data_IF_080752475313
#
_entry.id   IF_080752475313
#
_cell.length_a   1.000
_cell.length_b   1.000
_cell.length_c   1.000
_cell.angle_alpha   90.00
_cell.angle_beta   90.00
_cell.angle_gamma   90.00
#
_symmetry.space_group_name_H-M   'P 1'
#
loop_
_entity.id
_entity.type
_entity.pdbx_description
1 polymer ?
#
# COMPACT_ATOMS: atom_id res chain seq x y z
N UNK A 1 4.26 -20.79 -14.26
CA UNK A 1 3.65 -20.67 -13.07
C UNK A 1 2.21 -20.14 -13.49
N UNK A 2 1.15 -20.55 -13.88
CA UNK A 2 -0.15 -19.98 -13.85
C UNK A 2 -0.86 -18.98 -12.89
N UNK A 3 -1.09 -18.06 -13.11
CA UNK A 3 -2.00 -17.61 -11.83
C UNK A 3 -2.99 -18.09 -12.11
N UNK A 4 -3.67 -18.47 -11.19
CA UNK A 4 -4.58 -19.76 -10.61
C UNK A 4 -6.05 -19.15 -10.12
N UNK A 5 -6.10 -17.27 -10.48
CA UNK A 5 -6.87 -16.48 -10.27
C UNK A 5 -7.89 -16.16 -10.79
N UNK A 6 -9.01 -16.22 -10.07
CA UNK A 6 -10.44 -15.84 -10.88
C UNK A 6 -10.50 -14.19 -11.27
N UNK A 7 -9.45 -13.49 -11.78
CA UNK A 7 -9.33 -11.88 -12.36
C UNK A 7 -10.30 -12.10 -13.94
N UNK A 8 -10.86 -11.02 -13.80
CA UNK A 8 -11.40 -10.29 -15.08
C UNK A 8 -10.88 -9.00 -15.21
N UNK A 9 -10.82 -8.76 -16.60
CA UNK A 9 -10.97 -7.85 -17.13
C UNK A 9 -12.47 -7.26 -17.92
N UNK A 10 -13.03 -6.02 -17.44
CA UNK A 10 -13.90 -5.36 -18.14
C UNK A 10 -13.43 -3.98 -18.87
N UNK A 11 -14.04 -3.94 -19.67
CA UNK A 11 -14.10 -2.90 -20.86
C UNK A 11 -14.95 -1.79 -21.06
N UNK A 12 -15.45 -0.50 -20.83
CA UNK A 12 -16.31 -0.16 -21.01
C UNK A 12 -15.49 1.79 -21.55
N UNK A 13 -16.09 2.27 -22.96
CA UNK A 13 -15.43 3.04 -23.96
C UNK A 13 -14.04 3.03 -23.37
N UNK A 14 -13.31 4.02 -22.64
CA UNK A 14 -11.70 3.98 -22.96
C UNK A 14 -11.27 3.69 -21.42
N UNK A 15 -12.00 2.73 -20.70
CA UNK A 15 -11.79 2.45 -19.35
C UNK A 15 -11.84 0.83 -19.14
N UNK A 16 -11.03 0.41 -18.58
CA UNK A 16 -10.58 -0.60 -18.23
C UNK A 16 -10.61 -1.03 -16.56
N UNK A 17 -11.10 -2.49 -15.80
CA UNK A 17 -11.24 -2.82 -15.07
C UNK A 17 -10.23 -4.00 -14.99
N UNK A 18 -9.53 -4.23 -14.32
CA UNK A 18 -8.66 -5.49 -13.58
C UNK A 18 -9.70 -5.72 -12.23
N UNK A 19 -10.46 -7.03 -12.03
CA UNK A 19 -10.70 -6.98 -11.26
C UNK A 19 -10.75 -8.41 -10.34
N UNK A 20 -10.63 -8.72 -9.08
CA UNK A 20 -10.93 -10.60 -8.43
C UNK A 20 -12.52 -10.72 -8.96
N UNK A 21 -12.69 -11.57 -9.30
CA UNK A 21 -14.33 -11.85 -9.33
C UNK A 21 -15.07 -12.60 -7.76
N UNK A 22 -14.37 -13.42 -7.47
CA UNK A 22 -14.04 -14.39 -6.35
C UNK A 22 -14.17 -13.08 -4.72
N UNK A 23 -13.71 -11.74 -5.22
CA UNK A 23 -13.88 -10.61 -4.39
C UNK A 23 -14.73 -9.58 -4.21
N UNK A 24 -15.41 -9.07 -5.40
CA UNK A 24 -16.08 -8.30 -5.99
C UNK A 24 -16.79 -8.87 -7.10
N UNK A 25 -18.08 -8.44 -7.14
CA UNK A 25 -18.94 -8.59 -8.85
C UNK A 25 -17.76 -7.56 -9.77
N UNK A 26 -18.17 -7.41 -10.99
CA UNK A 26 -17.68 -6.54 -12.08
C UNK A 26 -18.32 -4.94 -10.89
N UNK A 27 -17.13 -4.30 -11.06
CA UNK A 27 -17.12 -2.85 -10.32
C UNK A 27 -17.60 -2.06 -10.63
N UNK A 28 -18.40 -1.50 -10.66
CA UNK A 28 -19.22 0.22 -11.57
C UNK A 28 -18.06 1.42 -11.62
N UNK A 29 -17.75 2.27 -12.56
CA UNK A 29 -16.74 3.05 -12.35
C UNK A 29 -16.41 3.94 -11.61
N UNK A 30 -17.62 4.38 -10.78
CA UNK A 30 -17.99 4.98 -10.06
C UNK A 30 -17.26 4.73 -8.88
N UNK A 31 -16.61 3.45 -8.27
CA UNK A 31 -16.13 3.41 -6.72
C UNK A 31 -14.73 3.66 -7.35
N UNK A 32 -13.86 4.19 -8.63
CA UNK A 32 -13.06 4.52 -8.39
C UNK A 32 -12.90 6.14 -8.50
N UNK A 33 -13.84 7.04 -8.49
CA UNK A 33 -14.20 7.74 -8.10
C UNK A 33 -14.36 8.25 -6.68
N UNK A 34 -12.99 9.55 -6.19
CA UNK A 34 -13.09 9.81 -5.04
C UNK A 34 -13.72 10.65 -4.16
N UNK A 35 -14.75 11.87 -5.84
CA UNK A 35 -15.86 12.44 -5.17
C UNK A 35 -16.53 11.62 -4.48
N UNK A 36 -17.16 10.25 -5.25
CA UNK A 36 -18.42 9.80 -4.94
C UNK A 36 -18.48 9.14 -3.91
N UNK A 37 -17.45 8.68 -3.18
CA UNK A 37 -17.05 8.72 -1.18
C UNK A 37 -17.15 9.56 -1.19
N UNK A 38 -16.80 10.66 -1.01
CA UNK A 38 -16.87 11.89 0.09
C UNK A 38 -18.30 12.27 -0.05
N UNK A 39 -18.93 12.56 -1.24
CA UNK A 39 -20.16 12.53 -1.45
C UNK A 39 -21.65 11.76 -0.54
N UNK A 40 -21.47 10.56 -1.12
CA UNK A 40 -21.84 9.37 -0.09
C UNK A 40 -21.89 9.37 1.54
N UNK A 41 -20.50 10.03 2.00
CA UNK A 41 -20.05 9.59 3.27
C UNK A 41 -20.90 11.14 3.66
N UNK A 42 -21.19 12.00 2.92
CA UNK A 42 -21.48 13.84 3.80
C UNK A 42 -23.26 12.72 3.96
N UNK A 43 -23.57 12.24 2.63
CA UNK A 43 -25.07 11.94 2.87
C UNK A 43 -25.72 10.98 3.59
N UNK A 44 -24.55 10.70 4.51
CA UNK A 44 -24.77 9.50 5.60
C UNK A 44 -24.60 10.08 6.94
N UNK A 45 -23.87 10.94 6.72
CA UNK A 45 -23.12 11.52 7.93
C UNK A 45 -24.85 12.75 8.35
N UNK A 46 -25.27 13.28 7.16
CA UNK A 46 -26.63 13.97 8.00
C UNK A 46 -27.96 12.94 8.32
N UNK A 47 -27.41 11.85 8.12
CA UNK A 47 -29.23 10.84 8.47
C UNK A 47 -28.46 9.98 9.77
N UNK A 48 -27.52 10.06 9.96
CA UNK A 48 -27.05 9.32 11.88
C UNK A 48 -26.02 10.17 11.85
N UNK A 49 -26.25 11.15 13.32
CA UNK A 49 -24.65 11.41 14.03
C UNK A 49 -24.53 9.98 14.79
N UNK A 50 -23.17 9.56 14.09
CA UNK A 50 -22.69 8.55 14.35
C UNK A 50 -21.17 8.31 13.51
N UNK A 51 -20.09 8.40 14.39
CA UNK A 51 -18.35 8.90 13.67
C UNK A 51 -18.29 7.41 12.75
N UNK A 52 -18.38 7.54 11.13
CA UNK A 52 -17.33 6.86 10.32
C UNK A 52 -15.77 8.13 10.11
N UNK A 53 -14.92 7.79 10.93
CA UNK A 53 -14.01 8.94 10.25
C UNK A 53 -13.44 8.91 8.65
N UNK A 54 -13.51 9.56 8.06
CA UNK A 54 -12.73 9.65 6.46
C UNK A 54 -11.48 9.95 6.92
N UNK A 55 -10.63 9.25 7.07
CA UNK A 55 -9.32 9.92 6.65
C UNK A 55 -8.40 9.91 5.20
N UNK A 56 -8.97 11.32 5.27
CA UNK A 56 -8.38 11.62 3.97
C UNK A 56 -6.61 11.76 4.29
N UNK A 57 -5.98 10.73 4.03
CA UNK A 57 -4.38 11.02 4.09
C UNK A 57 -4.02 12.09 2.85
N UNK A 58 -3.89 13.05 2.84
CA UNK A 58 -2.99 14.22 2.22
C UNK A 58 -1.33 14.14 1.98
N UNK A 59 -1.48 12.96 1.45
CA UNK A 59 0.04 12.24 0.61
C UNK A 59 0.31 13.10 -0.64
N UNK A 60 1.37 12.49 -1.55
CA UNK A 60 1.47 12.73 -3.10
C UNK A 60 0.85 11.44 -3.95
N UNK A 61 -0.42 10.62 -2.86
CA UNK A 61 -1.50 10.32 -3.50
C UNK A 61 -2.61 10.19 -2.74
N UNK A 62 -3.57 10.88 -3.14
CA UNK A 62 -4.96 10.81 -2.47
C UNK A 62 -5.07 9.06 -1.97
N UNK A 63 -5.46 9.23 -1.14
CA UNK A 63 -5.87 7.58 -0.64
C UNK A 63 -7.17 7.72 0.23
N UNK A 64 -8.42 7.19 -0.29
CA UNK A 64 -9.88 7.13 0.14
C UNK A 64 -10.34 5.59 0.66
N UNK A 65 -10.78 5.66 2.04
CA UNK A 65 -11.45 4.93 2.70
C UNK A 65 -12.56 5.19 2.24
N UNK A 66 -13.04 4.01 2.41
CA UNK A 66 -14.67 3.64 1.49
C UNK A 66 -15.16 2.06 2.37
N UNK A 67 -16.25 2.16 2.33
CA UNK A 67 -17.18 0.82 2.23
C UNK A 67 -17.48 0.32 0.87
N UNK A 68 -17.99 -1.04 0.56
CA UNK A 68 -18.68 -1.30 -0.73
C UNK A 68 -18.72 -3.04 -0.19
N UNK A 69 -19.66 -3.60 -0.29
CA UNK A 69 -20.79 -4.85 -0.23
C UNK A 69 -20.45 -5.13 1.13
N UNK A 70 -20.11 -4.40 2.41
CA UNK A 70 -19.87 -4.66 3.53
C UNK A 70 -18.08 -4.77 3.81
N UNK A 71 -17.94 -4.68 2.56
CA UNK A 71 -16.01 -4.44 2.64
C UNK A 71 -15.26 -3.07 3.00
N UNK A 72 -14.42 -3.07 3.99
CA UNK A 72 -13.32 -1.87 3.93
C UNK A 72 -12.60 -2.06 3.27
N UNK A 73 -12.70 -0.61 2.23
CA UNK A 73 -11.50 -0.94 0.90
C UNK A 73 -10.69 0.25 0.95
N UNK A 74 -9.79 0.25 0.42
CA UNK A 74 -9.05 1.58 -0.01
C UNK A 74 -8.50 1.79 -1.53
N UNK A 75 -9.20 2.86 -1.77
CA UNK A 75 -8.86 3.24 -3.23
C UNK A 75 -7.26 4.23 -3.21
N UNK A 76 -6.79 4.43 -4.00
CA UNK A 76 -5.33 4.90 -4.78
C UNK A 76 -5.51 5.43 -5.51
N UNK A 77 -5.06 6.53 -5.94
CA UNK A 77 -5.13 7.12 -7.38
C UNK A 77 -3.64 7.72 -7.17
N UNK A 78 -3.21 7.49 -8.88
CA UNK A 78 -1.77 7.56 -9.28
C UNK A 78 -1.52 8.56 -9.71
N UNK A 79 -0.51 9.21 -9.20
CA UNK A 79 -0.12 10.87 -9.51
C UNK A 79 0.94 11.18 -9.99
N UNK A 80 1.54 11.39 -10.93
CA UNK A 80 2.47 11.32 -11.64
C UNK A 80 3.32 12.48 -10.77
N UNK A 81 4.84 11.53 -10.15
CA UNK A 81 5.74 12.87 -9.76
C UNK A 81 6.52 13.63 -10.83
N UNK A 82 7.64 14.47 -10.01
CA UNK A 82 8.29 15.06 -10.78
C UNK A 82 8.78 16.13 -11.27
N UNK A 83 9.00 17.00 -12.13
CA UNK A 83 9.38 18.68 -12.43
C UNK A 83 8.14 18.49 -13.57
N UNK A 84 7.93 17.39 -14.60
CA UNK A 84 6.34 17.44 -15.41
C UNK A 84 5.36 17.54 -14.66
N UNK A 85 5.01 17.03 -13.77
CA UNK A 85 3.99 17.11 -12.55
C UNK A 85 2.69 18.43 -12.84
N UNK A 86 3.58 19.41 -13.21
CA UNK A 86 2.91 20.62 -13.25
C UNK A 86 1.85 20.76 -14.36
N UNK A 87 2.07 20.50 -15.34
CA UNK A 87 1.10 19.93 -16.55
C UNK A 87 0.51 19.34 -16.89
N UNK A 88 0.50 17.62 -16.80
CA UNK A 88 -0.32 16.25 -16.42
C UNK A 88 -0.14 16.06 -14.61
N UNK A 89 -0.72 16.25 -13.78
CA UNK A 89 -0.24 15.47 -12.41
C UNK A 89 -0.70 13.97 -11.98
N UNK A 90 -1.58 13.91 -13.35
CA UNK A 90 -2.09 12.43 -13.27
C UNK A 90 -2.02 11.27 -14.59
N UNK A 91 -1.21 11.92 -15.21
CA UNK A 91 -1.39 11.21 -17.08
C UNK A 91 -0.05 10.63 -17.11
N UNK A 92 -0.21 9.41 -17.57
CA UNK A 92 1.17 8.40 -17.82
C UNK A 92 1.15 8.39 -19.20
N UNK A 93 2.36 8.44 -19.96
CA UNK A 93 2.99 8.07 -21.37
C UNK A 93 2.40 6.62 -21.25
N UNK A 94 1.78 6.22 -22.41
CA UNK A 94 2.03 4.61 -22.78
C UNK A 94 0.53 4.46 -23.51
N UNK A 95 0.82 3.12 -24.32
CA UNK A 95 -0.55 2.60 -24.85
C UNK A 95 -0.92 1.22 -24.16
N UNK A 96 -0.17 0.82 -23.49
CA UNK A 96 -0.80 -0.83 -23.13
C UNK A 96 -1.51 -0.85 -21.52
N UNK A 97 -2.86 -0.89 -21.77
CA UNK A 97 -3.57 -1.07 -20.33
C UNK A 97 -2.45 -2.05 -19.41
N UNK A 98 -2.65 -3.16 -19.76
CA UNK A 98 -1.77 -4.57 -19.22
C UNK A 98 -0.76 -4.34 -18.69
N UNK A 99 0.64 -3.18 -19.15
CA UNK A 99 1.56 -2.55 -18.50
C UNK A 99 1.23 -1.08 -17.50
N UNK A 100 0.39 -0.75 -17.58
CA UNK A 100 -0.08 0.24 -16.90
C UNK A 100 0.13 0.18 -14.72
N UNK A 101 0.62 1.49 -14.34
CA UNK A 101 1.31 0.91 -13.02
C UNK A 101 -0.46 0.38 -12.15
N UNK A 102 -0.96 0.87 -12.04
CA UNK A 102 -2.47 0.23 -11.52
C UNK A 102 -2.78 -1.64 -11.28
N UNK A 103 -2.58 -2.16 -12.89
CA UNK A 103 -2.63 -3.24 -13.49
C UNK A 103 -1.10 -4.17 -12.79
N UNK A 104 -0.09 -3.76 -12.82
CA UNK A 104 1.20 -4.34 -12.45
C UNK A 104 1.73 -3.89 -11.51
N UNK A 105 1.05 -3.41 -10.39
CA UNK A 105 0.95 -3.31 -8.80
C UNK A 105 -0.28 -4.72 -8.31
N UNK A 106 -1.54 -4.28 -8.96
CA UNK A 106 -2.45 -5.42 -8.57
C UNK A 106 -2.04 -7.03 -8.96
N UNK A 107 -1.35 -7.50 -9.89
CA UNK A 107 -0.90 -8.56 -10.04
C UNK A 107 0.02 -8.99 -9.41
N UNK A 108 1.12 -7.60 -8.96
CA UNK A 108 2.10 -8.42 -8.29
C UNK A 108 1.77 -8.38 -6.52
N UNK A 109 0.47 -7.55 -6.00
CA UNK A 109 0.06 -7.62 -5.10
C UNK A 109 -0.74 -9.38 -4.68
N UNK A 110 -1.12 -9.85 -5.40
CA UNK A 110 -1.88 -11.15 -6.09
C UNK A 110 -1.00 -12.14 -6.16
N UNK A 111 0.27 -11.70 -6.83
CA UNK A 111 1.23 -12.89 -6.53
C UNK A 111 1.76 -13.26 -5.24
N UNK A 112 2.06 -11.83 -4.43
CA UNK A 112 2.57 -12.11 -2.86
C UNK A 112 1.68 -12.60 -2.03
N UNK A 113 0.33 -12.59 -2.36
CA UNK A 113 -0.83 -13.18 -1.73
C UNK A 113 -0.57 -14.60 -1.31
N UNK A 114 -0.66 -15.30 -2.95
CA UNK A 114 -0.41 -16.52 -3.30
C UNK A 114 0.78 -17.01 -2.49
N UNK A 115 1.61 -16.50 -2.40
CA UNK A 115 3.09 -16.28 -1.58
C UNK A 115 2.71 -16.66 -0.23
N UNK A 116 1.59 -16.52 0.37
CA UNK A 116 1.59 -15.99 1.91
C UNK A 116 2.04 -14.65 2.54
N UNK A 117 2.48 -13.43 1.84
CA UNK A 117 3.08 -13.11 1.95
C UNK A 117 1.76 -11.53 2.53
N UNK A 118 2.28 -11.09 3.80
CA UNK A 118 1.45 -10.08 4.76
C UNK A 118 0.88 -8.66 3.53
N UNK A 119 0.55 -8.21 2.55
CA UNK A 119 0.15 -7.67 1.99
C UNK A 119 -1.48 -7.63 1.41
N UNK A 120 -1.87 -5.97 1.73
CA UNK A 120 -3.09 -5.56 1.51
C UNK A 120 -3.75 -6.84 0.30
N UNK A 121 -4.78 -6.33 0.56
CA UNK A 121 -5.78 -7.54 -0.54
C UNK A 121 -5.97 -6.98 -1.77
N UNK A 122 -5.76 -7.75 -2.86
CA UNK A 122 -5.99 -6.74 -4.02
C UNK A 122 -7.13 -7.01 -4.40
N UNK A 123 -8.43 -5.95 -4.34
CA UNK A 123 -10.01 -5.95 -5.23
C UNK A 123 -9.50 -5.69 -7.17
N UNK A 124 -9.57 -4.80 -7.27
CA UNK A 124 -9.64 -3.97 -8.59
C UNK A 124 -8.69 -2.92 -8.83
N UNK A 125 -8.37 -2.67 -10.20
CA UNK A 125 -7.59 -2.24 -10.47
C UNK A 125 -7.95 -1.11 -12.27
N UNK A 126 -8.12 0.03 -11.98
CA UNK A 126 -8.81 0.89 -13.07
C UNK A 126 -7.99 1.60 -13.76
N UNK A 127 -7.88 1.83 -15.31
CA UNK A 127 -7.14 2.86 -16.17
C UNK A 127 -8.13 3.01 -17.25
N UNK A 128 -7.91 4.45 -16.99
CA UNK A 128 -8.82 5.09 -17.98
C UNK A 128 -7.87 5.89 -19.00
N UNK A 129 -7.83 5.44 -20.28
CA UNK A 129 -7.04 5.73 -21.35
C UNK A 129 -7.35 7.10 -21.97
N UNK A 130 -6.39 8.30 -22.78
CA UNK A 130 -6.68 9.33 -22.83
C UNK A 130 -5.37 9.15 -24.76
N UNK A 131 -5.58 10.01 -25.60
CA UNK A 131 -5.10 9.65 -26.46
C UNK A 131 -3.58 9.45 -26.82
N UNK A 132 -2.65 10.14 -26.04
CA UNK A 132 -1.32 9.72 -25.36
C UNK A 132 -0.96 9.34 -23.81
N UNK A 133 -1.63 9.12 -23.16
CA UNK A 133 -1.63 9.07 -21.47
C UNK A 133 -2.91 7.92 -21.06
N UNK A 134 -3.08 7.85 -19.55
CA UNK A 134 -3.51 7.33 -18.42
C UNK A 134 -3.72 7.81 -17.26
N UNK A 135 -4.87 7.55 -17.07
CA UNK A 135 -4.91 7.45 -15.16
C UNK A 135 -5.28 6.32 -14.97
N UNK A 136 -5.03 6.24 -13.56
CA UNK A 136 -4.81 4.85 -12.37
C UNK A 136 -5.07 4.94 -11.38
N UNK A 137 -5.77 3.94 -11.05
CA UNK A 137 -6.45 3.76 -9.61
C UNK A 137 -6.23 2.08 -9.05
N UNK A 138 -5.53 1.83 -7.85
CA UNK A 138 -5.86 0.45 -7.76
C UNK A 138 -6.93 0.24 -5.92
N UNK A 139 -7.90 -0.57 -6.04
CA UNK A 139 -8.46 -0.53 -4.70
C UNK A 139 -7.77 -1.67 -3.93
N UNK A 140 -7.81 -1.68 -2.96
CA UNK A 140 -7.25 -2.87 -1.95
C UNK A 140 -8.27 -3.08 -0.51
N UNK A 141 -8.48 -4.08 -0.15
CA UNK A 141 -8.98 -4.36 1.47
C UNK A 141 -8.12 -3.46 2.54
N UNK A 142 -8.71 -2.74 3.07
CA UNK A 142 -8.08 -1.99 4.22
C UNK A 142 -7.75 -3.15 5.38
N UNK A 143 -6.67 -2.50 5.94
CA UNK A 143 -5.92 -3.56 6.75
C UNK A 143 -6.34 -2.91 8.23
N UNK A 144 -7.45 -3.58 8.80
CA UNK A 144 -8.42 -3.00 9.98
C UNK A 144 -7.44 -3.06 11.39
N UNK A 145 -7.60 -1.65 11.88
CA UNK A 145 -6.95 -1.55 12.96
C UNK A 145 -5.06 -1.25 13.20
N UNK A 146 -4.57 -0.95 11.80
CA UNK A 146 -3.55 -1.06 11.15
C UNK A 146 -3.15 1.08 11.73
N UNK A 147 -1.47 1.18 11.90
CA UNK A 147 -1.26 2.46 11.68
C UNK A 147 0.42 2.35 11.03
N UNK A 148 0.73 3.20 10.42
CA UNK A 148 1.85 3.39 9.88
C UNK A 148 3.48 3.29 10.96
N UNK A 149 4.16 2.49 10.36
CA UNK A 149 5.52 2.43 11.67
C UNK A 149 5.67 4.06 12.17
N UNK A 150 5.65 4.94 11.04
CA UNK A 150 6.26 6.48 11.05
C UNK A 150 5.13 7.29 11.77
N UNK A 151 3.74 7.20 11.94
CA UNK A 151 2.85 7.79 12.76
C UNK A 151 2.83 7.23 13.93
N UNK A 152 3.39 5.94 14.33
CA UNK A 152 3.22 5.52 16.18
C UNK A 152 4.72 5.92 16.33
N UNK A 153 5.70 5.94 15.73
CA UNK A 153 7.06 6.25 16.18
C UNK A 153 6.74 7.93 16.42
N UNK A 154 6.38 8.56 15.50
CA UNK A 154 6.17 10.25 16.35
C UNK A 154 4.84 9.79 17.69
N UNK A 155 4.55 8.91 18.17
CA UNK A 155 4.01 9.67 19.33
C UNK A 155 4.12 8.57 20.51
N UNK A 156 5.01 7.39 20.23
CA UNK A 156 5.42 6.07 21.05
C UNK A 156 6.53 5.58 20.38
N UNK A 157 7.41 4.89 21.32
CA UNK A 157 8.60 4.08 21.05
C UNK A 157 7.75 2.40 20.61
N UNK A 158 8.04 1.85 20.43
CA UNK A 158 7.84 0.43 20.24
C UNK A 158 9.01 -0.73 20.46
N UNK A 159 8.46 -1.56 21.24
CA UNK A 159 9.59 -2.72 21.84
C UNK A 159 10.71 -3.81 20.92
N UNK A 160 11.57 -3.57 21.38
CA UNK A 160 12.98 -4.30 20.93
C UNK A 160 12.34 -5.84 20.08
N UNK A 161 11.33 -6.37 20.57
CA UNK A 161 10.79 -7.55 19.91
C UNK A 161 10.22 -7.22 18.85
N UNK A 162 9.11 -5.96 18.60
CA UNK A 162 8.61 -5.64 17.30
C UNK A 162 9.63 -5.44 16.52
N UNK A 163 10.45 -4.21 16.45
CA UNK A 163 11.64 -4.21 15.45
C UNK A 163 12.23 -5.69 14.95
N UNK A 164 12.72 -6.33 15.85
CA UNK A 164 12.99 -7.88 15.36
C UNK A 164 12.11 -8.31 14.10
N UNK A 165 10.81 -8.32 14.82
CA UNK A 165 9.53 -8.89 13.86
C UNK A 165 9.16 -8.08 12.20
N UNK A 166 9.81 -6.78 12.48
CA UNK A 166 9.27 -6.10 11.25
C UNK A 166 11.02 -6.15 10.86
N UNK A 167 11.89 -6.82 11.17
CA UNK A 167 13.41 -7.19 10.51
C UNK A 167 12.95 -8.43 9.80
N UNK A 168 12.56 -9.17 10.44
CA UNK A 168 12.12 -10.66 9.93
C UNK A 168 11.08 -10.68 9.01
N UNK A 169 10.12 -9.81 8.80
CA UNK A 169 8.93 -9.66 7.80
C UNK A 169 10.07 -8.97 6.48
N UNK A 170 10.77 -8.06 6.79
CA UNK A 170 11.58 -7.80 5.37
C UNK A 170 12.00 -8.79 5.06
N UNK A 171 12.97 -9.33 5.51
CA UNK A 171 13.63 -10.71 5.57
C UNK A 171 12.66 -11.47 4.66
N UNK A 172 11.61 -11.75 4.76
CA UNK A 172 10.84 -12.86 4.38
C UNK A 172 10.48 -12.28 3.05
N UNK A 173 9.77 -10.89 2.99
CA UNK A 173 9.87 -10.27 1.24
C UNK A 173 10.82 -11.18 0.37
N UNK A 174 12.34 -10.39 0.90
CA UNK A 174 13.59 -10.56 0.32
C UNK A 174 14.11 -12.13 -0.21
N UNK A 175 13.47 -13.29 0.86
CA UNK A 175 13.51 -14.26 0.81
C UNK A 175 13.04 -14.80 -0.83
N UNK A 176 11.89 -14.10 -0.99
CA UNK A 176 10.47 -14.83 -2.09
C UNK A 176 11.30 -13.68 -3.36
N UNK A 177 12.74 -13.27 -3.43
CA UNK A 177 12.96 -12.13 -4.16
C UNK A 177 11.69 -10.85 -4.66
N UNK A 178 11.20 -10.37 -3.43
CA UNK A 178 10.14 -9.35 -3.57
C UNK A 178 11.17 -7.94 -3.31
N UNK A 179 11.19 -7.38 -4.61
CA UNK A 179 12.04 -5.76 -4.22
C UNK A 179 10.69 -4.97 -3.91
N UNK A 180 10.93 -3.84 -2.89
CA UNK A 180 10.13 -2.76 -2.67
C UNK A 180 10.83 -1.57 -3.01
N UNK A 181 10.34 -0.72 -3.87
CA UNK A 181 10.68 0.15 -4.76
C UNK A 181 11.47 1.32 -3.87
N UNK A 182 10.13 1.52 -2.90
CA UNK A 182 10.42 2.85 -1.77
C UNK A 182 9.68 2.23 -0.81
N UNK A 183 10.84 0.98 0.41
CA UNK A 183 11.01 0.61 1.34
C UNK A 183 11.29 1.90 2.65
N UNK A 184 10.33 2.28 3.32
CA UNK A 184 10.11 3.71 3.94
C UNK A 184 9.22 3.13 5.32
N UNK A 185 8.96 4.25 6.16
CA UNK A 185 8.44 3.76 7.35
C UNK A 185 7.13 4.37 7.49
N UNK A 186 6.55 4.87 6.44
CA UNK A 186 5.13 4.89 6.41
C UNK A 186 4.49 3.65 5.01
N UNK A 187 5.24 2.99 5.03
CA UNK A 187 4.89 1.86 4.08
C UNK A 187 4.94 0.88 4.66
N UNK A 188 5.11 0.71 6.11
CA UNK A 188 5.30 -0.22 7.48
C UNK A 188 3.80 -0.16 7.71
N UNK A 189 2.81 -1.47 8.23
CA UNK A 189 1.96 -1.16 8.76
C UNK A 189 2.26 -2.11 10.15
N UNK A 190 1.89 -1.49 11.28
CA UNK A 190 1.26 -2.70 12.54
C UNK A 190 0.05 -2.68 12.75
N UNK A 191 -0.81 -3.84 12.17
CA UNK A 191 -2.03 -4.04 12.74
C UNK A 191 -1.66 -4.98 13.87
N UNK A 192 -3.74 -4.26 14.64
CA UNK A 192 -3.65 -4.59 16.22
C UNK A 192 -3.90 -6.60 15.90
N UNK A 193 -4.30 -7.28 16.39
CA UNK A 193 -4.56 -8.85 16.58
C UNK A 193 -5.64 -9.31 17.72
N UNK A 194 -5.68 -10.20 17.88
CA UNK A 194 -6.57 -10.16 19.40
C UNK A 194 -5.56 -10.53 20.37
N UNK A 195 -4.22 -11.57 19.62
CA UNK A 195 -3.75 -11.35 20.80
C UNK A 195 -2.62 -10.20 21.23
N UNK A 196 -2.59 -9.21 20.45
CA UNK A 196 -1.92 -7.68 20.56
C UNK A 196 -2.66 -6.77 19.97
N UNK A 197 -4.15 -6.52 21.37
CA UNK A 197 -4.89 -5.16 20.64
C UNK A 197 -4.69 -3.76 20.15
N UNK A 198 -2.88 -3.70 20.70
CA UNK A 198 -2.74 -2.25 20.35
C UNK A 198 -1.20 -2.84 18.93
N UNK A 199 -1.45 -1.45 17.92
CA UNK A 199 -0.60 -1.62 16.93
C UNK A 199 0.89 -1.70 16.81
N UNK A 200 1.33 -1.33 18.16
CA UNK A 200 2.52 -1.09 18.21
C UNK A 200 3.07 -2.13 18.61
N UNK A 201 2.29 -3.45 19.09
CA UNK A 201 2.80 -4.92 19.10
C UNK A 201 2.35 -6.07 18.04
N UNK A 202 1.18 -5.42 17.35
CA UNK A 202 0.61 -6.15 16.05
C UNK A 202 1.39 -6.66 15.07
N UNK A 203 0.98 -7.35 14.18
CA UNK A 203 1.41 -7.80 12.40
C UNK A 203 1.53 -6.94 11.86
N UNK A 204 3.25 -7.13 10.51
CA UNK A 204 3.49 -6.37 10.29
C UNK A 204 3.37 -6.62 9.19
N UNK A 205 2.46 -5.93 8.00
CA UNK A 205 2.08 -5.17 6.73
C UNK A 205 3.08 -4.72 5.99
N UNK A 206 3.70 -4.89 4.73
CA UNK A 206 4.34 -3.78 3.63
C UNK A 206 3.12 -3.06 2.68
N UNK A 207 2.96 -2.12 2.54
CA UNK A 207 1.74 -1.66 1.30
C UNK A 207 2.72 -0.47 0.44
N UNK A 208 1.99 -0.36 -0.89
CA UNK A 208 2.35 0.56 -1.55
C UNK A 208 3.50 0.51 -2.43
N UNK A 209 3.62 -1.26 -3.19
CA UNK A 209 4.43 -1.54 -4.24
C UNK A 209 4.71 -1.10 -5.27
N UNK A 210 3.96 -0.05 -5.48
CA UNK A 210 4.27 1.18 -7.31
C UNK A 210 5.75 1.03 -7.36
N UNK A 211 5.97 0.05 -9.08
CA UNK A 211 7.53 0.19 -9.02
C UNK A 211 8.15 -0.97 -8.47
N UNK A 212 7.74 -1.56 -7.59
CA UNK A 212 8.41 -2.71 -6.79
C UNK A 212 7.92 -4.09 -7.77
N UNK A 213 8.97 -5.19 -7.71
CA UNK A 213 8.66 -6.51 -8.31
C UNK A 213 9.40 -7.32 -8.10
N UNK A 214 9.50 -8.59 -8.65
CA UNK A 214 10.31 -9.49 -8.24
C UNK A 214 11.66 -9.54 -9.02
N UNK A 215 13.14 -9.61 -8.41
CA UNK A 215 14.43 -9.42 -8.60
C UNK A 215 15.41 -10.67 -7.97
N UNK A 216 15.23 -12.03 -8.98
CA UNK A 216 15.58 -12.83 -8.00
C UNK A 216 17.42 -12.32 -8.64
N UNK A 217 18.17 -13.28 -7.80
CA UNK A 217 19.79 -13.20 -7.75
C UNK A 217 20.10 -12.08 -6.41
N UNK A 218 21.92 -11.56 -7.48
CA UNK A 218 22.68 -11.18 -6.21
C UNK A 218 22.00 -9.83 -5.09
N UNK A 219 22.10 -9.96 -3.44
CA UNK A 219 21.86 -9.26 -2.53
C UNK A 219 21.66 -8.05 -2.90
N UNK A 220 22.31 -7.90 -3.09
CA UNK A 220 23.03 -6.08 -3.19
C UNK A 220 21.86 -4.97 -3.16
N UNK A 221 20.49 -5.48 -3.99
CA UNK A 221 19.33 -4.49 -3.63
C UNK A 221 18.66 -4.78 -2.65
N UNK A 222 18.50 -5.83 -1.75
CA UNK A 222 18.11 -6.16 -0.57
C UNK A 222 18.65 -5.36 0.55
N UNK A 223 19.71 -5.01 0.72
CA UNK A 223 20.65 -3.94 1.31
C UNK A 223 20.59 -2.81 0.88
N UNK A 224 20.29 -2.21 -0.35
CA UNK A 224 19.88 -1.31 -0.27
C UNK A 224 18.25 -0.52 -0.10
N UNK A 225 17.25 -1.90 -0.01
CA UNK A 225 16.16 -1.72 0.45
C UNK A 225 16.10 -1.40 1.96
N UNK A 226 16.93 -2.20 3.23
CA UNK A 226 17.18 -1.51 4.33
C UNK A 226 17.58 -0.04 4.71
N UNK A 227 18.73 0.05 3.59
CA UNK A 227 19.39 1.28 3.60
C UNK A 227 18.17 2.57 3.46
N UNK A 228 17.66 2.05 2.41
CA UNK A 228 16.39 3.51 2.27
C UNK A 228 15.67 3.44 3.70
N UNK A 229 15.17 2.24 4.16
CA UNK A 229 14.09 2.54 5.11
C UNK A 229 14.89 3.22 6.26
N UNK A 230 16.44 2.85 6.64
CA UNK A 230 17.21 3.72 7.62
C UNK A 230 17.35 5.22 7.62
N UNK A 231 17.16 5.22 6.37
CA UNK A 231 17.37 6.90 5.57
C UNK A 231 15.95 7.54 6.28
N UNK A 232 15.55 6.85 5.70
CA UNK A 232 13.63 7.17 5.98
C UNK A 232 13.93 7.46 7.68
N UNK A 233 13.98 6.43 8.38
CA UNK A 233 13.57 6.43 9.84
C UNK A 233 14.33 7.72 10.39
N UNK A 234 15.97 7.81 9.96
CA UNK A 234 16.42 9.41 10.11
C UNK A 234 16.13 10.37 10.02
N UNK A 235 15.31 10.83 8.80
CA UNK A 235 14.80 11.69 8.09
C UNK A 235 13.77 11.92 8.96
N UNK A 236 13.05 10.95 9.87
CA UNK A 236 11.71 11.75 10.80
C UNK A 236 12.48 12.06 11.85
N UNK A 237 13.35 11.34 12.46
CA UNK A 237 14.42 11.42 13.89
C UNK A 237 14.98 13.24 13.83
N UNK A 238 15.26 13.53 12.07
CA UNK A 238 16.03 14.85 12.08
C UNK A 238 15.21 16.11 12.30
N UNK A 239 13.73 15.54 11.67
CA UNK A 239 12.57 16.99 11.36
C UNK A 239 11.71 16.77 12.86
N UNK A 240 12.03 16.33 13.72
CA UNK A 240 11.31 15.69 14.38
C UNK A 240 11.78 15.11 15.52
N UNK A 241 12.44 15.65 16.88
CA UNK A 241 13.44 15.25 17.93
C UNK A 241 12.90 14.48 18.94
N UNK A 242 11.62 14.50 19.27
CA UNK A 242 10.37 13.67 19.58
C UNK A 242 10.21 12.21 18.80
N UNK A 243 10.59 11.99 17.83
CA UNK A 243 10.30 10.98 16.88
C UNK A 243 11.35 9.73 17.62
N UNK A 244 10.13 8.93 18.09
CA UNK A 244 10.78 7.75 18.82
C UNK A 244 11.80 6.52 18.22
N UNK A 245 12.83 6.77 17.90
CA UNK A 245 14.11 5.60 17.25
C UNK A 245 15.43 5.81 17.14
N UNK A 246 16.41 5.20 17.55
CA UNK A 246 17.78 5.06 17.67
C UNK A 246 18.40 3.87 17.25
N UNK A 247 19.98 3.72 17.71
CA UNK A 247 20.61 3.01 16.76
C UNK A 247 20.04 1.76 17.34
N UNK A 248 19.58 1.36 18.75
CA UNK A 248 19.49 0.24 19.38
C UNK A 248 17.92 -0.87 18.79
N UNK A 249 17.09 0.34 18.18
CA UNK A 249 16.16 0.24 17.74
C UNK A 249 16.49 -0.75 16.36
N UNK A 250 17.39 0.20 15.77
CA UNK A 250 17.56 -0.42 14.19
C UNK A 250 18.66 -1.58 14.32
N UNK A 251 19.32 -1.83 15.40
CA UNK A 251 20.01 -3.12 15.47
C UNK A 251 19.59 -4.24 16.09
N UNK A 252 18.27 -4.08 16.81
CA UNK A 252 17.01 -4.77 16.89
C UNK A 252 16.46 -5.67 15.49
N UNK A 253 16.18 -4.75 14.75
CA UNK A 253 15.75 -5.03 13.46
C UNK A 253 16.49 -5.71 12.46
N UNK A 254 18.10 -5.67 12.70
CA UNK A 254 18.89 -6.12 11.84
C UNK A 254 18.95 -7.32 12.43
N UNK A 255 18.91 -7.72 13.84
CA UNK A 255 18.98 -8.63 14.44
C UNK A 255 18.05 -9.75 13.34
N UNK A 256 16.80 -9.47 14.09
CA UNK A 256 15.74 -10.44 13.42
C UNK A 256 15.98 -10.34 11.44
N UNK A 257 16.18 -8.89 11.14
CA UNK A 257 16.73 -10.14 9.39
C UNK A 257 17.48 -10.54 8.59
N UNK A 258 18.96 -11.03 10.03
CA UNK A 258 19.49 -11.95 10.38
C UNK A 258 19.31 -13.43 11.05
N UNK A 259 18.09 -13.36 11.89
CA UNK A 259 17.93 -14.91 12.52
C UNK A 259 17.23 -15.71 11.87
N UNK A 260 17.13 -15.67 10.95
CA UNK A 260 16.43 -16.96 9.89
C UNK A 260 17.18 -17.79 8.96
#
# INVERSE_FOLDING_TARGET
MSLDTNYKISKTGNAYILYDADIIAEPALQIFEADYHTNKQAQQNNSTAGAASGRTGIGRASVVYFTHDDKALVLKHYYRGGAVASLFKDRYLGFSVVKSRAFKEWRLLKKMQQLGLPVPQAVAAHVKKSLLSYTADLITEEIKQARTLADILSETGIEAAQWHKIGDRIRLFHLHDVYHADLNARNILLAATAQHPRPEAGDVYLIDFDNSGFRPGSGSWKMANLARLKRSLLKFKRNDAGFNFDEADWSALLAGYKSG
#
